data_IF_875002353452
#
_entry.id   IF_875002353452
#
_cell.length_a   1.000
_cell.length_b   1.000
_cell.length_c   1.000
_cell.angle_alpha   90.00
_cell.angle_beta   90.00
_cell.angle_gamma   90.00
#
_symmetry.space_group_name_H-M   'P 1'
#
loop_
_entity.id
_entity.type
_entity.pdbx_description
1 polymer ?
2 polymer ?
3 polymer ?
4 polymer ?
5 non-polymer ?
6 non-polymer ?
7 non-polymer ?
8 non-polymer ?
9 non-polymer ?
10 non-polymer ?
11 water ?
#
loop_
_entity_poly.entity_id
_entity_poly.type
_entity_poly.pdbx_seq_one_letter_code
_entity_poly.pdbx_strand_id
2 'polydeoxyribonucleotide' '(DC)(DG)(DG)(DC)(DA)(DT)(DA)(DC)(DG)' ?
3 'polydeoxyribonucleotide' '(DC)(DG)(DT)(DA)' ?
4 'polydeoxyribonucleotide' '(DG)(DC)(DC)(DG)' ?
#
# COMPACT_ATOMS: atom_id res chain seq x y z
N UNK A 12 5.29 -7.55 23.50
CA UNK A 12 5.11 -7.05 22.13
C UNK A 12 5.70 -8.07 21.16
N UNK A 13 4.85 -8.75 20.38
CA UNK A 13 5.38 -9.71 19.39
C UNK A 13 6.26 -8.99 18.39
N UNK A 14 7.19 -9.75 17.80
CA UNK A 14 8.19 -9.12 16.92
C UNK A 14 7.67 -8.87 15.50
N UNK A 15 6.73 -9.67 15.01
CA UNK A 15 6.19 -9.52 13.68
C UNK A 15 4.90 -8.70 13.71
N UNK A 16 4.72 -7.82 12.73
CA UNK A 16 3.53 -6.99 12.78
C UNK A 16 2.23 -7.77 12.60
N UNK A 17 2.29 -8.95 11.99
CA UNK A 17 1.11 -9.77 11.78
C UNK A 17 0.67 -10.52 13.03
N UNK A 18 1.42 -10.44 14.12
CA UNK A 18 1.10 -11.09 15.39
C UNK A 18 0.43 -10.17 16.39
N UNK A 19 0.14 -8.92 16.00
CA UNK A 19 -0.44 -7.98 16.93
C UNK A 19 -1.44 -7.12 16.20
N UNK A 20 -2.51 -6.73 16.86
CA UNK A 20 -3.44 -5.79 16.26
C UNK A 20 -2.84 -4.39 16.15
N UNK A 21 -3.05 -3.74 15.00
CA UNK A 21 -2.66 -2.33 14.83
C UNK A 21 -3.89 -1.60 14.34
N UNK A 22 -4.48 -0.73 15.15
CA UNK A 22 -5.69 -0.03 14.75
C UNK A 22 -5.34 1.17 13.89
N UNK A 23 -6.37 1.74 13.30
CA UNK A 23 -6.15 2.90 12.42
C UNK A 23 -5.75 4.12 13.24
N UNK A 24 -6.42 4.35 14.35
CA UNK A 24 -6.12 5.44 15.25
C UNK A 24 -5.26 4.91 16.38
N UNK A 25 -4.13 5.55 16.63
CA UNK A 25 -3.26 5.08 17.71
C UNK A 25 -2.72 6.27 18.50
N UNK A 26 -1.75 6.01 19.38
CA UNK A 26 -1.42 6.97 20.44
C UNK A 26 -0.01 7.55 20.35
N UNK A 27 0.73 7.30 19.27
CA UNK A 27 2.13 7.73 19.19
C UNK A 27 2.44 8.29 17.82
N UNK A 28 1.53 9.09 17.28
CA UNK A 28 1.66 9.55 15.90
C UNK A 28 2.93 10.37 15.71
N UNK A 29 3.25 11.24 16.67
CA UNK A 29 4.44 12.06 16.53
C UNK A 29 5.70 11.23 16.39
N UNK A 30 5.84 10.24 17.25
CA UNK A 30 7.00 9.37 17.20
C UNK A 30 7.02 8.53 15.92
N UNK A 31 5.88 7.93 15.56
CA UNK A 31 5.87 7.07 14.39
C UNK A 31 6.12 7.87 13.12
N UNK A 32 5.58 9.08 13.03
CA UNK A 32 5.80 9.86 11.82
C UNK A 32 7.27 10.21 11.63
N UNK A 33 7.97 10.52 12.72
CA UNK A 33 9.40 10.81 12.65
C UNK A 33 10.19 9.62 12.17
N UNK A 34 9.91 8.45 12.75
CA UNK A 34 10.61 7.25 12.30
C UNK A 34 10.28 6.93 10.84
N UNK A 35 9.05 7.23 10.39
CA UNK A 35 8.69 6.96 9.00
C UNK A 35 9.40 7.92 8.04
N UNK A 36 9.70 9.16 8.47
CA UNK A 36 10.55 10.03 7.65
C UNK A 36 11.93 9.40 7.45
N UNK A 37 12.53 8.88 8.52
CA UNK A 37 13.83 8.22 8.38
C UNK A 37 13.72 6.98 7.48
N UNK A 38 12.63 6.23 7.59
CA UNK A 38 12.48 5.07 6.73
C UNK A 38 12.41 5.47 5.25
N UNK A 39 11.58 6.48 4.96
CA UNK A 39 11.45 6.99 3.60
C UNK A 39 12.79 7.46 3.07
N UNK A 40 13.53 8.22 3.89
CA UNK A 40 14.85 8.68 3.47
C UNK A 40 15.82 7.53 3.24
N UNK A 41 15.74 6.49 4.06
CA UNK A 41 16.60 5.34 3.84
C UNK A 41 16.31 4.73 2.49
N UNK A 42 15.03 4.62 2.14
CA UNK A 42 14.65 4.14 0.81
C UNK A 42 15.22 4.99 -0.31
N UNK A 43 15.16 6.31 -0.15
CA UNK A 43 15.68 7.21 -1.18
C UNK A 43 17.16 7.02 -1.39
N UNK A 44 17.87 6.54 -0.38
CA UNK A 44 19.30 6.31 -0.47
C UNK A 44 19.64 4.86 -0.82
N UNK A 45 18.63 4.03 -1.10
CA UNK A 45 18.82 2.67 -1.56
C UNK A 45 19.04 1.66 -0.46
N UNK A 46 18.75 2.00 0.80
CA UNK A 46 18.93 1.03 1.89
C UNK A 46 17.57 0.50 2.30
N UNK A 47 17.19 -0.60 1.66
CA UNK A 47 15.92 -1.23 1.98
C UNK A 47 15.93 -1.85 3.37
N UNK A 48 17.09 -2.26 3.89
CA UNK A 48 17.11 -2.84 5.22
C UNK A 48 16.86 -1.81 6.32
N UNK A 49 17.51 -0.67 6.22
CA UNK A 49 17.23 0.42 7.15
C UNK A 49 15.79 0.91 7.03
N UNK A 50 15.26 0.99 5.80
CA UNK A 50 13.86 1.35 5.64
C UNK A 50 12.97 0.40 6.41
N UNK A 51 13.23 -0.91 6.28
CA UNK A 51 12.38 -1.90 6.92
C UNK A 51 12.45 -1.77 8.43
N UNK A 52 13.66 -1.59 9.00
CA UNK A 52 13.74 -1.46 10.45
C UNK A 52 12.97 -0.23 10.93
N UNK A 53 13.16 0.92 10.30
CA UNK A 53 12.48 2.12 10.77
C UNK A 53 10.96 1.96 10.63
N UNK A 54 10.52 1.35 9.53
CA UNK A 54 9.09 1.05 9.37
C UNK A 54 8.59 0.13 10.48
N UNK A 55 9.36 -0.91 10.80
CA UNK A 55 8.94 -1.85 11.85
C UNK A 55 8.89 -1.18 13.22
N UNK A 56 9.86 -0.33 13.51
CA UNK A 56 9.88 0.39 14.75
C UNK A 56 8.69 1.33 14.88
N UNK A 57 8.40 2.10 13.80
CA UNK A 57 7.22 2.95 13.81
C UNK A 57 5.96 2.14 14.05
N UNK A 58 5.88 0.96 13.44
CA UNK A 58 4.69 0.14 13.56
C UNK A 58 4.51 -0.40 14.98
N UNK A 59 5.60 -0.77 15.65
CA UNK A 59 5.53 -1.17 17.05
C UNK A 59 4.86 -0.09 17.89
N UNK A 60 5.24 1.19 17.68
CA UNK A 60 4.62 2.28 18.43
C UNK A 60 3.12 2.39 18.17
N UNK A 61 2.68 2.11 16.92
CA UNK A 61 1.26 2.14 16.60
C UNK A 61 0.47 1.09 17.35
N UNK A 62 1.12 0.01 17.77
CA UNK A 62 0.44 -1.07 18.43
C UNK A 62 0.38 -0.90 19.94
N UNK A 63 1.10 0.07 20.50
CA UNK A 63 1.10 0.28 21.94
C UNK A 63 -0.23 0.85 22.42
N UNK A 64 -0.63 0.53 23.66
CA UNK A 64 -1.95 0.94 24.13
C UNK A 64 -2.02 2.39 24.58
N UNK A 65 -0.89 3.04 24.82
CA UNK A 65 -0.89 4.38 25.40
C UNK A 65 0.29 5.17 24.84
N UNK A 66 0.29 6.48 25.02
CA UNK A 66 1.43 7.28 24.59
C UNK A 66 2.71 6.92 25.33
N UNK A 67 3.79 6.85 24.57
CA UNK A 67 5.13 6.78 25.14
C UNK A 67 5.50 8.16 25.65
N UNK A 68 5.78 8.24 26.93
CA UNK A 68 6.20 9.48 27.59
C UNK A 68 7.63 9.44 28.11
N UNK A 69 8.21 8.26 28.30
CA UNK A 69 9.53 8.11 28.91
C UNK A 69 10.30 7.08 28.12
N UNK A 70 11.62 7.30 27.97
CA UNK A 70 12.39 6.36 27.16
C UNK A 70 12.37 4.97 27.77
N UNK A 71 12.16 4.88 29.10
CA UNK A 71 12.05 3.60 29.77
C UNK A 71 10.99 2.70 29.14
N UNK A 72 9.92 3.30 28.60
CA UNK A 72 8.81 2.54 28.03
C UNK A 72 9.18 1.83 26.74
N UNK A 73 10.38 2.06 26.20
CA UNK A 73 10.83 1.33 25.02
C UNK A 73 11.59 0.06 25.35
N UNK A 74 12.02 -0.08 26.59
CA UNK A 74 12.88 -1.20 26.92
C UNK A 74 12.21 -2.51 26.53
N UNK A 75 12.97 -3.36 25.85
CA UNK A 75 12.47 -4.65 25.46
C UNK A 75 11.64 -4.66 24.19
N UNK A 76 11.29 -3.52 23.62
CA UNK A 76 10.44 -3.53 22.43
C UNK A 76 11.24 -4.01 21.23
N UNK A 77 10.65 -4.84 20.39
CA UNK A 77 11.34 -5.27 19.18
C UNK A 77 11.55 -4.13 18.22
N UNK A 78 12.69 -4.19 17.53
CA UNK A 78 13.11 -3.28 16.47
C UNK A 78 13.52 -1.92 16.98
N UNK A 79 13.65 -1.74 18.32
CA UNK A 79 14.26 -0.56 18.90
C UNK A 79 15.68 -0.88 19.33
N UNK A 80 16.63 -0.28 18.64
CA UNK A 80 18.01 -0.30 19.03
C UNK A 80 18.54 1.07 19.28
N UNK A 81 19.84 1.24 19.15
CA UNK A 81 20.42 2.52 19.54
C UNK A 81 19.83 3.66 18.73
N UNK A 82 19.61 3.45 17.42
CA UNK A 82 19.29 4.59 16.56
C UNK A 82 17.84 5.02 16.75
N UNK A 83 16.90 4.07 16.66
CA UNK A 83 15.49 4.42 16.83
C UNK A 83 15.22 4.93 18.25
N UNK A 84 15.90 4.38 19.24
CA UNK A 84 15.72 4.87 20.60
C UNK A 84 16.21 6.30 20.73
N UNK A 85 17.35 6.63 20.10
CA UNK A 85 17.85 8.00 20.22
C UNK A 85 16.86 8.98 19.59
N UNK A 86 16.25 8.60 18.47
CA UNK A 86 15.24 9.46 17.84
C UNK A 86 14.09 9.74 18.79
N UNK A 87 13.55 8.69 19.41
CA UNK A 87 12.45 8.88 20.36
C UNK A 87 12.91 9.73 21.56
N UNK A 88 14.11 9.45 22.08
CA UNK A 88 14.66 10.20 23.23
C UNK A 88 14.70 11.69 22.93
N UNK A 89 15.24 12.06 21.77
CA UNK A 89 15.26 13.46 21.39
C UNK A 89 13.84 14.03 21.36
N UNK A 90 12.92 13.35 20.65
CA UNK A 90 11.57 13.88 20.51
C UNK A 90 10.92 14.06 21.88
N UNK A 91 11.16 13.13 22.81
CA UNK A 91 10.57 13.27 24.14
C UNK A 91 11.20 14.42 24.90
N UNK A 92 12.52 14.58 24.78
CA UNK A 92 13.24 15.60 25.55
C UNK A 92 13.01 16.98 25.00
N UNK A 93 12.97 17.12 23.68
CA UNK A 93 13.07 18.38 22.99
C UNK A 93 11.89 18.68 22.07
N UNK A 94 11.09 17.67 21.70
CA UNK A 94 10.02 17.87 20.75
C UNK A 94 10.45 17.84 19.29
N UNK A 95 11.75 17.69 19.03
CA UNK A 95 12.31 17.65 17.68
C UNK A 95 13.51 16.71 17.71
N UNK A 96 13.74 16.03 16.60
CA UNK A 96 14.96 15.24 16.43
C UNK A 96 15.78 15.89 15.33
N UNK A 97 17.03 16.27 15.66
CA UNK A 97 17.84 17.00 14.70
C UNK A 97 17.96 16.25 13.37
N UNK A 98 18.20 14.94 13.43
CA UNK A 98 18.36 14.18 12.20
C UNK A 98 17.13 14.24 11.32
N UNK A 99 15.94 14.07 11.94
CA UNK A 99 14.69 14.12 11.21
C UNK A 99 14.51 15.49 10.59
N UNK A 100 14.82 16.57 11.32
CA UNK A 100 14.65 17.91 10.77
C UNK A 100 15.62 18.14 9.62
N UNK A 101 16.86 17.69 9.75
CA UNK A 101 17.81 17.84 8.65
C UNK A 101 17.31 17.16 7.40
N UNK A 102 16.80 15.93 7.54
CA UNK A 102 16.29 15.23 6.36
C UNK A 102 15.08 15.97 5.79
N UNK A 103 14.13 16.32 6.64
CA UNK A 103 12.93 17.07 6.22
C UNK A 103 13.27 18.25 5.33
N UNK A 104 14.21 19.09 5.78
CA UNK A 104 14.54 20.34 5.11
C UNK A 104 15.46 20.15 3.92
N UNK A 105 15.92 18.92 3.64
CA UNK A 105 16.96 18.75 2.65
C UNK A 105 16.37 18.74 1.25
N UNK A 106 17.11 19.37 0.33
CA UNK A 106 16.69 19.42 -1.06
C UNK A 106 16.55 18.03 -1.64
N UNK A 107 17.45 17.14 -1.27
CA UNK A 107 17.38 15.77 -1.77
C UNK A 107 16.11 15.07 -1.31
N UNK A 108 15.79 15.11 -0.02
CA UNK A 108 14.55 14.49 0.45
C UNK A 108 13.34 15.11 -0.22
N UNK A 109 13.26 16.44 -0.24
CA UNK A 109 12.06 17.07 -0.76
C UNK A 109 11.85 16.71 -2.21
N UNK A 110 12.93 16.68 -2.99
CA UNK A 110 12.80 16.40 -4.43
C UNK A 110 12.52 14.93 -4.67
N UNK A 111 13.17 14.05 -3.93
CA UNK A 111 12.89 12.63 -4.12
C UNK A 111 11.45 12.32 -3.72
N UNK A 112 10.93 13.01 -2.69
CA UNK A 112 9.53 12.78 -2.33
C UNK A 112 8.61 13.27 -3.44
N UNK A 113 8.91 14.46 -3.98
CA UNK A 113 8.11 15.03 -5.07
C UNK A 113 8.07 14.10 -6.27
N UNK A 114 9.21 13.57 -6.67
CA UNK A 114 9.28 12.77 -7.89
C UNK A 114 8.68 11.39 -7.67
N UNK A 115 8.98 10.74 -6.53
CA UNK A 115 8.47 9.38 -6.34
C UNK A 115 6.98 9.37 -6.08
N UNK A 116 6.40 10.50 -5.70
CA UNK A 116 4.95 10.61 -5.59
C UNK A 116 4.24 10.50 -6.94
N UNK A 117 4.98 10.72 -8.02
CA UNK A 117 4.40 10.63 -9.36
C UNK A 117 4.13 9.16 -9.69
N UNK A 118 2.94 8.89 -10.20
CA UNK A 118 2.62 7.57 -10.73
C UNK A 118 3.52 7.25 -11.90
N UNK A 119 4.26 6.14 -11.82
CA UNK A 119 5.22 5.76 -12.81
C UNK A 119 6.67 6.01 -12.48
N UNK A 120 6.94 6.70 -11.38
CA UNK A 120 8.29 7.09 -10.98
C UNK A 120 8.57 6.45 -9.64
N UNK A 121 9.65 5.66 -9.55
CA UNK A 121 10.14 5.14 -8.31
C UNK A 121 11.48 5.76 -7.93
N UNK A 122 12.10 5.18 -6.88
CA UNK A 122 13.36 5.71 -6.37
C UNK A 122 14.44 5.75 -7.43
N UNK A 123 14.65 4.66 -8.17
CA UNK A 123 15.77 4.65 -9.10
C UNK A 123 15.60 5.71 -10.19
N UNK A 124 14.36 5.88 -10.68
CA UNK A 124 14.13 6.92 -11.68
C UNK A 124 14.29 8.31 -11.09
N UNK A 125 13.70 8.54 -9.91
CA UNK A 125 13.82 9.83 -9.24
C UNK A 125 15.28 10.19 -8.96
N UNK A 126 16.08 9.21 -8.56
CA UNK A 126 17.46 9.48 -8.23
C UNK A 126 18.24 9.87 -9.47
N UNK A 127 17.98 9.22 -10.59
CA UNK A 127 18.67 9.58 -11.83
C UNK A 127 18.33 11.02 -12.22
N UNK A 128 17.06 11.36 -12.21
CA UNK A 128 16.65 12.74 -12.50
C UNK A 128 17.28 13.72 -11.51
N UNK A 129 17.32 13.38 -10.23
CA UNK A 129 17.94 14.27 -9.25
C UNK A 129 19.39 14.50 -9.63
N UNK A 130 20.11 13.42 -9.96
CA UNK A 130 21.52 13.53 -10.33
C UNK A 130 21.72 14.32 -11.61
N UNK A 131 20.70 14.39 -12.46
CA UNK A 131 20.77 15.19 -13.69
C UNK A 131 20.41 16.65 -13.43
N UNK A 132 20.12 17.04 -12.20
CA UNK A 132 19.83 18.42 -11.89
C UNK A 132 18.37 18.79 -11.90
N UNK A 133 17.48 17.85 -12.22
CA UNK A 133 16.07 18.18 -12.24
C UNK A 133 15.54 18.28 -10.83
N UNK A 134 14.62 19.22 -10.63
CA UNK A 134 14.13 19.52 -9.29
C UNK A 134 12.63 19.73 -9.18
N UNK A 135 11.92 20.06 -10.24
CA UNK A 135 10.51 20.40 -10.16
C UNK A 135 9.74 19.60 -11.17
N UNK A 136 8.41 19.57 -11.00
CA UNK A 136 7.57 18.90 -11.98
C UNK A 136 7.66 19.58 -13.34
N UNK A 137 7.76 20.91 -13.36
CA UNK A 137 7.91 21.61 -14.64
C UNK A 137 9.21 21.22 -15.33
N UNK A 138 10.27 20.95 -14.57
CA UNK A 138 11.51 20.46 -15.18
C UNK A 138 11.24 19.19 -15.97
N UNK A 139 10.45 18.26 -15.40
CA UNK A 139 10.18 17.01 -16.10
C UNK A 139 9.34 17.27 -17.35
N UNK A 140 8.32 18.10 -17.21
CA UNK A 140 7.44 18.39 -18.34
C UNK A 140 8.21 19.01 -19.50
N UNK A 141 9.27 19.76 -19.19
CA UNK A 141 10.13 20.37 -20.21
C UNK A 141 10.96 19.34 -20.97
N UNK A 142 11.01 18.08 -20.54
CA UNK A 142 11.82 17.05 -21.19
C UNK A 142 10.98 15.80 -21.43
N UNK A 143 9.89 15.91 -22.17
CA UNK A 143 8.96 14.79 -22.30
C UNK A 143 9.56 13.53 -22.92
N UNK A 144 10.67 13.64 -23.65
CA UNK A 144 11.27 12.44 -24.23
C UNK A 144 11.77 11.48 -23.16
N UNK A 145 12.12 11.98 -21.99
CA UNK A 145 12.61 11.13 -20.93
C UNK A 145 11.49 10.42 -20.16
N UNK A 146 10.24 10.43 -20.64
CA UNK A 146 9.12 9.88 -19.89
C UNK A 146 8.45 8.71 -20.58
N UNK A 147 8.17 7.66 -19.82
CA UNK A 147 7.31 6.60 -20.31
C UNK A 147 5.87 7.10 -20.44
N UNK A 148 5.06 6.33 -21.16
CA UNK A 148 3.63 6.67 -21.25
C UNK A 148 3.00 6.70 -19.86
N UNK A 149 3.40 5.77 -18.99
CA UNK A 149 2.85 5.75 -17.64
C UNK A 149 3.20 7.04 -16.89
N UNK A 150 4.46 7.47 -16.98
CA UNK A 150 4.89 8.69 -16.31
C UNK A 150 4.21 9.92 -16.89
N UNK A 151 3.99 9.92 -18.21
CA UNK A 151 3.29 11.04 -18.84
C UNK A 151 1.90 11.15 -18.25
N UNK A 152 1.23 10.03 -18.10
CA UNK A 152 -0.09 10.03 -17.49
C UNK A 152 -0.05 10.48 -16.04
N UNK A 153 0.93 9.97 -15.28
CA UNK A 153 1.07 10.40 -13.91
C UNK A 153 1.31 11.91 -13.78
N UNK A 154 2.13 12.47 -14.66
CA UNK A 154 2.39 13.91 -14.56
C UNK A 154 1.18 14.70 -15.03
N UNK A 155 0.51 14.22 -16.08
CA UNK A 155 -0.63 14.97 -16.62
C UNK A 155 -1.72 15.11 -15.58
N UNK A 156 -1.89 14.10 -14.74
CA UNK A 156 -3.02 14.06 -13.81
C UNK A 156 -2.55 14.26 -12.39
N UNK A 157 -1.34 14.81 -12.22
CA UNK A 157 -0.71 14.83 -10.90
C UNK A 157 -1.51 15.65 -9.89
N UNK A 158 -2.06 16.80 -10.30
CA UNK A 158 -2.84 17.63 -9.37
C UNK A 158 -4.03 16.85 -8.81
N UNK A 159 -4.83 16.23 -9.71
CA UNK A 159 -5.96 15.44 -9.23
C UNK A 159 -5.52 14.27 -8.39
N UNK A 160 -4.43 13.60 -8.78
CA UNK A 160 -3.97 12.41 -8.06
C UNK A 160 -3.43 12.77 -6.68
N UNK A 161 -3.14 14.05 -6.46
CA UNK A 161 -2.70 14.50 -5.14
C UNK A 161 -3.86 14.84 -4.23
N UNK A 162 -5.08 14.86 -4.73
CA UNK A 162 -6.29 15.16 -3.96
C UNK A 162 -6.76 13.87 -3.30
N UNK A 163 -6.97 13.85 -1.97
CA UNK A 163 -7.42 12.60 -1.34
C UNK A 163 -8.70 12.08 -1.97
N UNK A 164 -8.71 10.77 -2.19
CA UNK A 164 -9.94 10.07 -2.57
C UNK A 164 -10.76 9.86 -1.32
N UNK A 165 -12.04 10.22 -1.40
CA UNK A 165 -12.97 10.10 -0.27
C UNK A 165 -13.95 8.95 -0.46
N UNK A 166 -14.71 8.64 0.60
CA UNK A 166 -15.69 7.55 0.50
C UNK A 166 -16.75 7.78 -0.57
N UNK A 167 -17.21 9.04 -0.74
CA UNK A 167 -18.20 9.28 -1.80
C UNK A 167 -17.63 8.89 -3.16
N UNK A 168 -16.32 9.09 -3.36
CA UNK A 168 -15.69 8.72 -4.62
C UNK A 168 -15.66 7.20 -4.75
N UNK A 169 -15.31 6.52 -3.66
CA UNK A 169 -15.28 5.08 -3.65
C UNK A 169 -16.64 4.51 -4.05
N UNK A 170 -17.71 5.00 -3.45
CA UNK A 170 -19.02 4.45 -3.71
C UNK A 170 -19.44 4.67 -5.15
N UNK A 171 -19.12 5.84 -5.70
CA UNK A 171 -19.44 6.09 -7.11
C UNK A 171 -18.62 5.18 -8.01
N UNK A 172 -17.34 4.99 -7.68
CA UNK A 172 -16.49 4.15 -8.50
C UNK A 172 -16.92 2.69 -8.39
N UNK A 173 -17.32 2.27 -7.20
CA UNK A 173 -17.75 0.89 -7.09
C UNK A 173 -18.95 0.63 -7.99
N UNK A 174 -19.90 1.57 -8.04
CA UNK A 174 -21.09 1.41 -8.87
C UNK A 174 -20.69 1.26 -10.33
N UNK A 175 -19.78 2.10 -10.84
CA UNK A 175 -19.48 1.99 -12.27
C UNK A 175 -18.66 0.74 -12.55
N UNK A 176 -17.77 0.32 -11.63
CA UNK A 176 -17.05 -0.92 -11.81
C UNK A 176 -18.02 -2.10 -11.77
N UNK A 177 -18.96 -2.12 -10.83
CA UNK A 177 -19.93 -3.21 -10.80
C UNK A 177 -20.74 -3.27 -12.07
N UNK A 178 -21.13 -2.11 -12.61
CA UNK A 178 -21.90 -2.12 -13.84
C UNK A 178 -21.11 -2.73 -14.99
N UNK A 179 -19.85 -2.34 -15.15
CA UNK A 179 -19.03 -2.90 -16.22
C UNK A 179 -18.78 -4.39 -16.02
N UNK A 180 -18.49 -4.78 -14.79
CA UNK A 180 -18.24 -6.20 -14.47
C UNK A 180 -19.50 -7.02 -14.76
N UNK A 181 -20.67 -6.55 -14.37
CA UNK A 181 -21.89 -7.29 -14.66
C UNK A 181 -22.20 -7.40 -16.14
N UNK A 182 -21.89 -6.37 -16.92
CA UNK A 182 -22.03 -6.43 -18.37
C UNK A 182 -21.05 -7.42 -18.97
N UNK A 183 -19.87 -7.53 -18.39
CA UNK A 183 -18.84 -8.41 -18.94
C UNK A 183 -19.06 -9.86 -18.57
N UNK A 184 -19.63 -10.14 -17.40
CA UNK A 184 -19.74 -11.53 -16.94
C UNK A 184 -20.82 -11.61 -15.88
N UNK A 185 -22.02 -12.13 -16.17
CA UNK A 185 -23.03 -12.25 -15.12
C UNK A 185 -22.54 -13.11 -13.99
N UNK A 186 -22.83 -12.65 -12.77
CA UNK A 186 -22.48 -13.35 -11.57
C UNK A 186 -21.15 -12.96 -11.01
N UNK A 187 -20.38 -12.16 -11.73
CA UNK A 187 -19.09 -11.75 -11.18
C UNK A 187 -19.31 -10.71 -10.09
N UNK A 188 -18.37 -10.64 -9.15
CA UNK A 188 -18.48 -9.81 -7.98
C UNK A 188 -17.30 -8.86 -7.89
N UNK A 189 -17.53 -7.77 -7.17
CA UNK A 189 -16.57 -6.70 -6.94
C UNK A 189 -16.46 -6.45 -5.45
N UNK A 190 -15.24 -6.58 -4.91
CA UNK A 190 -14.96 -6.41 -3.50
C UNK A 190 -13.99 -5.23 -3.33
N UNK A 191 -14.39 -4.24 -2.53
CA UNK A 191 -13.47 -3.17 -2.17
C UNK A 191 -12.36 -3.70 -1.28
N UNK A 192 -11.10 -3.43 -1.65
CA UNK A 192 -9.96 -3.84 -0.83
C UNK A 192 -9.13 -2.64 -0.43
N UNK A 193 -7.81 -2.84 -0.24
CA UNK A 193 -6.96 -1.70 0.11
C UNK A 193 -7.34 -1.04 1.43
N UNK A 194 -6.87 0.22 1.56
CA UNK A 194 -7.02 0.92 2.82
C UNK A 194 -8.45 1.19 3.23
N UNK A 195 -9.35 1.41 2.25
CA UNK A 195 -10.73 1.59 2.62
C UNK A 195 -11.31 0.36 3.31
N UNK A 196 -10.88 -0.86 2.93
CA UNK A 196 -11.39 -2.03 3.64
C UNK A 196 -10.85 -2.11 5.08
N UNK A 197 -9.69 -1.52 5.34
CA UNK A 197 -9.11 -1.43 6.67
C UNK A 197 -9.72 -0.30 7.50
N UNK A 198 -10.67 0.43 6.92
CA UNK A 198 -11.35 1.48 7.65
C UNK A 198 -10.85 2.90 7.38
N UNK A 199 -9.88 3.09 6.49
CA UNK A 199 -9.43 4.44 6.18
C UNK A 199 -10.57 5.25 5.58
N UNK A 200 -10.57 6.55 5.90
CA UNK A 200 -11.52 7.49 5.38
C UNK A 200 -11.09 8.10 4.07
N UNK A 201 -9.81 7.99 3.75
CA UNK A 201 -9.22 8.58 2.57
C UNK A 201 -8.23 7.61 1.97
N UNK A 202 -7.83 7.87 0.73
CA UNK A 202 -6.79 7.11 0.10
C UNK A 202 -6.21 7.85 -1.07
N UNK A 203 -5.13 7.30 -1.62
CA UNK A 203 -4.56 7.81 -2.86
C UNK A 203 -5.15 7.15 -4.08
N UNK A 204 -5.92 6.09 -3.89
CA UNK A 204 -6.52 5.34 -4.97
C UNK A 204 -7.66 4.54 -4.37
N UNK A 205 -8.38 3.81 -5.24
CA UNK A 205 -9.34 2.81 -4.82
C UNK A 205 -8.92 1.49 -5.41
N UNK A 206 -9.00 0.43 -4.61
CA UNK A 206 -8.59 -0.91 -5.01
C UNK A 206 -9.78 -1.87 -5.00
N UNK A 207 -9.95 -2.63 -6.10
CA UNK A 207 -11.08 -3.53 -6.26
C UNK A 207 -10.59 -4.91 -6.70
N UNK A 208 -11.16 -5.95 -6.11
CA UNK A 208 -10.87 -7.34 -6.41
C UNK A 208 -12.12 -7.97 -7.01
N UNK A 209 -11.96 -8.58 -8.17
CA UNK A 209 -13.05 -9.09 -8.99
C UNK A 209 -12.90 -10.61 -9.12
N UNK A 210 -13.99 -11.35 -8.92
CA UNK A 210 -13.94 -12.79 -9.11
C UNK A 210 -15.31 -13.28 -9.63
N UNK A 211 -15.45 -14.60 -9.78
CA UNK A 211 -16.69 -15.24 -10.14
C UNK A 211 -16.79 -16.55 -9.38
N UNK A 212 -17.97 -16.93 -8.89
CA UNK A 212 -18.00 -18.11 -8.03
C UNK A 212 -17.70 -19.41 -8.74
N UNK A 213 -17.73 -19.45 -10.07
CA UNK A 213 -17.46 -20.67 -10.82
C UNK A 213 -16.04 -20.58 -11.35
N UNK A 214 -15.15 -21.39 -10.81
CA UNK A 214 -13.76 -21.41 -11.17
C UNK A 214 -13.58 -21.46 -12.68
N UNK A 215 -12.78 -20.51 -13.19
CA UNK A 215 -12.45 -20.45 -14.60
C UNK A 215 -13.31 -19.51 -15.39
N UNK A 216 -14.49 -19.17 -14.90
CA UNK A 216 -15.34 -18.27 -15.67
C UNK A 216 -14.74 -16.87 -15.78
N UNK A 217 -13.86 -16.51 -14.87
CA UNK A 217 -13.23 -15.20 -14.86
C UNK A 217 -12.07 -15.09 -15.86
N UNK A 218 -11.74 -16.14 -16.57
CA UNK A 218 -10.68 -16.06 -17.57
C UNK A 218 -11.05 -15.02 -18.63
N UNK A 219 -10.11 -14.10 -18.88
CA UNK A 219 -10.33 -13.07 -19.89
C UNK A 219 -11.23 -11.93 -19.47
N UNK A 220 -11.57 -11.86 -18.18
CA UNK A 220 -12.54 -10.88 -17.73
C UNK A 220 -11.97 -9.46 -17.76
N UNK A 221 -10.71 -9.27 -17.33
CA UNK A 221 -10.30 -7.88 -17.12
C UNK A 221 -10.24 -7.10 -18.44
N UNK A 222 -9.76 -7.67 -19.56
CA UNK A 222 -9.85 -6.92 -20.81
C UNK A 222 -11.29 -6.54 -21.17
N UNK A 223 -12.27 -7.42 -20.91
CA UNK A 223 -13.66 -7.09 -21.24
C UNK A 223 -14.17 -5.95 -20.36
N UNK A 224 -13.81 -5.95 -19.08
CA UNK A 224 -14.20 -4.88 -18.18
C UNK A 224 -13.57 -3.58 -18.63
N UNK A 225 -12.29 -3.61 -18.98
CA UNK A 225 -11.61 -2.38 -19.38
C UNK A 225 -12.22 -1.80 -20.65
N UNK A 226 -12.57 -2.65 -21.61
CA UNK A 226 -13.18 -2.16 -22.83
C UNK A 226 -14.49 -1.49 -22.54
N UNK A 227 -15.29 -2.07 -21.66
CA UNK A 227 -16.59 -1.51 -21.33
C UNK A 227 -16.45 -0.18 -20.58
N UNK A 228 -15.46 -0.08 -19.71
CA UNK A 228 -15.21 1.19 -19.04
C UNK A 228 -14.70 2.23 -20.03
N UNK A 229 -13.79 1.83 -20.93
CA UNK A 229 -13.24 2.77 -21.92
C UNK A 229 -14.33 3.28 -22.84
N UNK A 230 -15.30 2.43 -23.19
CA UNK A 230 -16.34 2.89 -24.11
C UNK A 230 -17.33 3.82 -23.44
N UNK A 231 -17.46 3.77 -22.11
CA UNK A 231 -18.27 4.73 -21.38
C UNK A 231 -17.49 6.01 -21.06
N UNK A 232 -16.27 6.15 -21.56
CA UNK A 232 -15.45 7.34 -21.34
C UNK A 232 -14.86 7.47 -19.96
N UNK A 233 -14.79 6.38 -19.21
CA UNK A 233 -14.35 6.42 -17.82
C UNK A 233 -12.86 6.26 -17.65
N UNK A 234 -12.09 5.93 -18.70
CA UNK A 234 -10.69 5.59 -18.56
C UNK A 234 -9.82 6.68 -19.18
N UNK A 235 -8.95 7.26 -18.38
CA UNK A 235 -7.92 8.19 -18.87
C UNK A 235 -6.60 7.51 -19.19
N UNK A 236 -6.25 6.48 -18.43
CA UNK A 236 -5.01 5.75 -18.63
C UNK A 236 -5.19 4.31 -18.21
N UNK A 237 -4.71 3.39 -19.05
CA UNK A 237 -4.43 2.04 -18.60
C UNK A 237 -3.32 1.44 -19.47
N UNK A 238 -2.73 0.37 -18.97
CA UNK A 238 -1.52 -0.20 -19.60
C UNK A 238 -1.81 -0.80 -20.97
N UNK A 258 -3.21 -10.59 -22.62
CA UNK A 258 -3.86 -11.16 -21.44
C UNK A 258 -3.38 -10.45 -20.18
N UNK A 259 -4.28 -10.13 -19.24
CA UNK A 259 -3.80 -9.50 -18.01
C UNK A 259 -4.84 -9.66 -16.89
N UNK A 260 -4.34 -9.61 -15.66
CA UNK A 260 -5.16 -9.77 -14.46
C UNK A 260 -5.05 -8.64 -13.44
N UNK A 261 -4.16 -7.65 -13.64
CA UNK A 261 -4.08 -6.48 -12.81
C UNK A 261 -4.03 -5.29 -13.75
N UNK A 262 -4.82 -4.28 -13.44
CA UNK A 262 -4.80 -3.05 -14.21
C UNK A 262 -4.65 -1.88 -13.25
N UNK A 263 -3.61 -1.06 -13.42
CA UNK A 263 -3.37 0.14 -12.62
C UNK A 263 -3.79 1.31 -13.45
N UNK A 264 -4.98 1.81 -13.27
CA UNK A 264 -5.47 2.77 -14.24
C UNK A 264 -5.83 4.08 -13.56
N UNK A 265 -6.13 5.06 -14.39
CA UNK A 265 -6.62 6.35 -13.97
C UNK A 265 -7.98 6.53 -14.60
N UNK A 266 -9.00 6.71 -13.75
CA UNK A 266 -10.38 6.91 -14.20
C UNK A 266 -10.66 8.40 -14.40
N UNK A 267 -11.63 8.68 -15.26
CA UNK A 267 -12.27 10.01 -15.38
C UNK A 267 -13.57 9.93 -14.58
N UNK A 268 -13.51 10.33 -13.32
CA UNK A 268 -14.66 10.21 -12.42
C UNK A 268 -15.57 11.43 -12.57
N UNK A 269 -16.84 11.27 -12.96
CA UNK A 269 -17.72 12.44 -13.04
C UNK A 269 -17.89 13.06 -11.66
N UNK A 270 -17.94 14.38 -11.66
CA UNK A 270 -18.24 15.23 -10.52
C UNK A 270 -19.31 16.19 -10.98
N UNK A 271 -19.93 16.91 -10.04
CA UNK A 271 -20.94 17.89 -10.42
C UNK A 271 -20.43 18.93 -11.41
N UNK A 272 -20.97 18.90 -12.63
CA UNK A 272 -20.55 19.80 -13.69
C UNK A 272 -19.16 19.54 -14.24
N UNK A 273 -18.51 18.45 -13.88
CA UNK A 273 -17.14 18.29 -14.33
C UNK A 273 -16.62 16.89 -14.01
N UNK A 274 -15.32 16.72 -13.76
CA UNK A 274 -14.74 15.41 -13.53
C UNK A 274 -13.38 15.58 -12.84
N UNK A 275 -12.89 14.51 -12.26
CA UNK A 275 -11.53 14.48 -11.71
C UNK A 275 -10.94 13.12 -11.97
N UNK A 276 -9.64 13.12 -12.17
CA UNK A 276 -8.89 11.89 -12.31
C UNK A 276 -8.68 11.19 -10.97
N UNK A 277 -8.91 9.88 -10.96
CA UNK A 277 -8.73 9.04 -9.78
C UNK A 277 -7.98 7.77 -10.17
N UNK A 278 -6.98 7.42 -9.37
CA UNK A 278 -6.30 6.15 -9.53
C UNK A 278 -7.17 5.01 -9.03
N UNK A 279 -7.29 3.98 -9.85
CA UNK A 279 -8.08 2.81 -9.49
C UNK A 279 -7.28 1.59 -9.87
N UNK A 280 -7.12 0.64 -8.94
CA UNK A 280 -6.52 -0.64 -9.23
C UNK A 280 -7.59 -1.71 -9.34
N UNK A 281 -7.56 -2.46 -10.42
CA UNK A 281 -8.48 -3.59 -10.65
C UNK A 281 -7.66 -4.87 -10.72
N UNK A 282 -8.13 -5.87 -10.02
CA UNK A 282 -7.49 -7.18 -9.99
C UNK A 282 -8.56 -8.24 -10.18
N UNK A 283 -8.27 -9.23 -11.00
CA UNK A 283 -9.13 -10.38 -11.17
C UNK A 283 -8.42 -11.59 -10.58
N UNK A 284 -9.15 -12.41 -9.82
CA UNK A 284 -8.63 -13.67 -9.30
C UNK A 284 -9.66 -14.76 -9.46
N UNK A 285 -9.26 -16.00 -9.76
CA UNK A 285 -10.19 -17.12 -9.65
C UNK A 285 -10.60 -17.33 -8.21
N UNK A 286 -11.80 -17.89 -8.03
CA UNK A 286 -12.35 -17.95 -6.69
C UNK A 286 -11.50 -18.81 -5.76
N UNK A 287 -10.78 -19.81 -6.30
CA UNK A 287 -9.84 -20.59 -5.50
C UNK A 287 -8.77 -19.73 -4.84
N UNK A 288 -8.40 -18.62 -5.47
CA UNK A 288 -7.36 -17.73 -4.99
C UNK A 288 -7.94 -16.55 -4.24
N UNK A 289 -9.26 -16.39 -4.21
CA UNK A 289 -9.83 -15.13 -3.74
C UNK A 289 -9.43 -14.81 -2.31
N UNK A 290 -9.40 -15.74 -1.36
CA UNK A 290 -8.98 -15.32 -0.01
C UNK A 290 -7.57 -14.85 0.06
N UNK A 291 -6.68 -15.43 -0.76
CA UNK A 291 -5.29 -14.97 -0.77
C UNK A 291 -5.15 -13.61 -1.41
N UNK A 292 -5.93 -13.38 -2.48
CA UNK A 292 -5.84 -12.06 -3.10
C UNK A 292 -6.48 -11.01 -2.21
N UNK A 293 -7.57 -11.36 -1.55
CA UNK A 293 -8.22 -10.43 -0.64
C UNK A 293 -7.26 -10.06 0.49
N UNK A 294 -6.62 -11.05 1.06
CA UNK A 294 -5.65 -10.77 2.11
C UNK A 294 -4.51 -9.90 1.62
N UNK A 295 -3.91 -10.25 0.48
CA UNK A 295 -2.78 -9.46 -0.01
C UNK A 295 -3.15 -8.04 -0.34
N UNK A 296 -4.25 -7.85 -1.06
CA UNK A 296 -4.61 -6.52 -1.51
C UNK A 296 -5.26 -5.66 -0.42
N UNK A 297 -5.61 -6.25 0.71
CA UNK A 297 -6.16 -5.45 1.80
C UNK A 297 -5.05 -4.82 2.64
N UNK A 298 -3.83 -5.35 2.61
CA UNK A 298 -2.72 -4.63 3.25
C UNK A 298 -2.78 -4.73 4.77
N UNK A 299 -2.16 -3.78 5.45
CA UNK A 299 -1.26 -2.78 4.90
C UNK A 299 -0.03 -3.40 4.25
N UNK A 300 0.73 -2.60 3.51
CA UNK A 300 1.93 -3.11 2.85
C UNK A 300 2.88 -3.75 3.87
N UNK A 301 3.12 -3.08 4.99
CA UNK A 301 4.00 -3.65 5.99
C UNK A 301 3.39 -4.92 6.58
N UNK A 302 2.07 -4.90 6.87
CA UNK A 302 1.43 -6.11 7.39
C UNK A 302 1.68 -7.29 6.47
N UNK A 303 1.53 -7.10 5.16
CA UNK A 303 1.67 -8.22 4.22
C UNK A 303 3.12 -8.67 4.08
N UNK A 304 4.08 -7.73 4.07
CA UNK A 304 5.48 -8.15 4.05
C UNK A 304 5.82 -8.96 5.30
N UNK A 305 5.31 -8.51 6.44
CA UNK A 305 5.56 -9.20 7.70
C UNK A 305 4.89 -10.57 7.74
N UNK A 306 3.68 -10.67 7.23
CA UNK A 306 2.98 -11.95 7.16
C UNK A 306 3.71 -12.95 6.25
N UNK A 307 4.20 -12.47 5.11
CA UNK A 307 4.95 -13.34 4.21
C UNK A 307 6.28 -13.76 4.80
N UNK A 308 6.95 -12.83 5.51
CA UNK A 308 8.18 -13.18 6.22
C UNK A 308 7.91 -14.22 7.28
N UNK A 309 6.86 -14.01 8.07
CA UNK A 309 6.49 -14.95 9.11
C UNK A 309 6.22 -16.33 8.52
N UNK A 310 5.42 -16.37 7.47
CA UNK A 310 5.06 -17.63 6.83
C UNK A 310 6.30 -18.43 6.48
N UNK A 311 7.24 -17.78 5.79
CA UNK A 311 8.41 -18.51 5.30
C UNK A 311 9.39 -18.82 6.42
N UNK A 312 9.69 -17.82 7.25
CA UNK A 312 10.78 -17.97 8.24
C UNK A 312 10.34 -18.75 9.46
N UNK A 313 9.09 -18.60 9.90
CA UNK A 313 8.62 -19.33 11.07
C UNK A 313 7.88 -20.61 10.75
N UNK A 314 7.16 -20.67 9.61
CA UNK A 314 6.37 -21.84 9.31
C UNK A 314 6.87 -22.63 8.11
N UNK A 315 7.86 -22.12 7.37
CA UNK A 315 8.33 -22.88 6.22
C UNK A 315 7.38 -22.95 5.04
N UNK A 316 6.45 -22.02 4.95
CA UNK A 316 5.43 -22.00 3.91
C UNK A 316 5.58 -20.71 3.11
N UNK A 317 5.24 -20.76 1.82
CA UNK A 317 5.47 -19.61 0.93
C UNK A 317 4.13 -18.98 0.61
N UNK A 318 3.95 -17.73 1.00
CA UNK A 318 2.68 -17.00 0.86
C UNK A 318 2.78 -15.95 -0.22
N UNK A 319 1.76 -15.89 -1.09
CA UNK A 319 1.62 -14.73 -1.96
C UNK A 319 0.14 -14.48 -2.17
N UNK A 320 -0.21 -13.63 -3.14
CA UNK A 320 -1.60 -13.25 -3.36
C UNK A 320 -2.36 -14.31 -4.16
N UNK A 321 -1.69 -15.39 -4.56
CA UNK A 321 -2.26 -16.54 -5.24
C UNK A 321 -2.54 -17.72 -4.33
N UNK A 322 -1.78 -17.89 -3.24
CA UNK A 322 -1.83 -19.12 -2.50
C UNK A 322 -0.79 -19.21 -1.39
N UNK A 323 -0.81 -20.35 -0.71
CA UNK A 323 0.09 -20.67 0.39
C UNK A 323 0.66 -22.05 0.11
N UNK A 324 1.95 -22.13 -0.18
CA UNK A 324 2.57 -23.32 -0.73
C UNK A 324 3.45 -23.99 0.31
N UNK A 325 3.29 -25.29 0.47
CA UNK A 325 4.19 -26.13 1.28
C UNK A 325 5.26 -26.70 0.35
N UNK A 326 6.49 -26.19 0.37
CA UNK A 326 7.49 -26.60 -0.62
C UNK A 326 8.02 -28.01 -0.44
N UNK A 327 7.79 -28.64 0.71
CA UNK A 327 8.26 -30.01 0.87
C UNK A 327 7.21 -31.02 0.41
N UNK A 328 5.93 -30.81 0.69
CA UNK A 328 4.91 -31.66 0.09
C UNK A 328 4.54 -31.22 -1.31
N UNK A 329 4.90 -30.01 -1.74
CA UNK A 329 4.63 -29.60 -3.10
C UNK A 329 3.13 -29.37 -3.31
N UNK A 330 2.47 -28.82 -2.29
CA UNK A 330 1.02 -28.68 -2.31
C UNK A 330 0.63 -27.27 -1.88
N UNK A 331 -0.55 -26.86 -2.33
CA UNK A 331 -1.15 -25.59 -1.97
C UNK A 331 -2.26 -25.81 -0.96
N UNK A 332 -2.31 -24.94 0.04
CA UNK A 332 -3.37 -24.99 1.04
C UNK A 332 -4.66 -24.44 0.43
N UNK A 333 -5.76 -25.16 0.61
CA UNK A 333 -7.04 -24.70 0.11
C UNK A 333 -7.67 -23.87 1.21
N UNK A 334 -8.04 -22.64 0.89
CA UNK A 334 -8.62 -21.72 1.85
C UNK A 334 -9.95 -21.25 1.35
N UNK A 335 -10.92 -21.15 2.25
CA UNK A 335 -12.21 -20.57 1.93
C UNK A 335 -12.37 -19.17 2.45
N UNK A 336 -11.46 -18.71 3.30
CA UNK A 336 -11.59 -17.41 3.92
C UNK A 336 -10.21 -16.94 4.34
N UNK A 337 -10.10 -15.63 4.63
CA UNK A 337 -8.90 -15.13 5.29
C UNK A 337 -8.65 -15.82 6.63
N UNK A 338 -9.71 -16.06 7.42
CA UNK A 338 -9.53 -16.77 8.68
C UNK A 338 -8.81 -18.09 8.49
N UNK A 339 -9.12 -18.82 7.40
CA UNK A 339 -8.47 -20.10 7.15
C UNK A 339 -6.96 -19.92 7.02
N UNK A 340 -6.55 -18.84 6.33
CA UNK A 340 -5.12 -18.61 6.10
C UNK A 340 -4.41 -18.32 7.42
N UNK A 341 -4.98 -17.43 8.24
CA UNK A 341 -4.38 -17.15 9.54
C UNK A 341 -4.24 -18.43 10.34
N UNK A 342 -5.28 -19.25 10.35
CA UNK A 342 -5.27 -20.49 11.13
C UNK A 342 -4.19 -21.43 10.63
N UNK A 343 -4.07 -21.60 9.31
CA UNK A 343 -3.00 -22.43 8.74
C UNK A 343 -1.64 -21.99 9.27
N UNK A 344 -1.42 -20.66 9.37
CA UNK A 344 -0.16 -20.07 9.76
C UNK A 344 0.00 -20.03 11.27
N UNK A 345 -0.96 -20.55 12.04
CA UNK A 345 -0.88 -20.52 13.50
C UNK A 345 -0.96 -19.14 14.08
N UNK A 346 -1.64 -18.22 13.41
CA UNK A 346 -1.80 -16.85 13.88
C UNK A 346 -3.22 -16.58 14.33
N UNK A 347 -3.37 -15.84 15.42
CA UNK A 347 -4.69 -15.34 15.78
C UNK A 347 -5.22 -14.42 14.67
N UNK A 348 -6.49 -14.59 14.34
CA UNK A 348 -7.08 -13.83 13.24
C UNK A 348 -7.14 -12.36 13.61
N UNK A 349 -6.81 -11.51 12.63
CA UNK A 349 -6.97 -10.07 12.78
C UNK A 349 -7.92 -9.57 11.69
N UNK A 350 -9.00 -8.90 12.03
CA UNK A 350 -9.86 -8.30 10.99
C UNK A 350 -9.13 -7.18 10.28
N UNK A 351 -9.61 -6.75 9.10
CA UNK A 351 -8.87 -5.74 8.33
C UNK A 351 -8.56 -4.45 9.07
N UNK A 352 -9.47 -4.03 9.93
CA UNK A 352 -9.24 -2.77 10.64
C UNK A 352 -8.13 -2.88 11.70
N UNK A 353 -7.61 -4.07 11.97
CA UNK A 353 -6.46 -4.24 12.85
C UNK A 353 -5.19 -4.63 12.10
N UNK A 354 -5.16 -4.47 10.78
CA UNK A 354 -4.00 -4.72 9.95
C UNK A 354 -3.31 -3.44 9.50
N UNK A 355 -3.49 -2.36 10.27
CA UNK A 355 -2.95 -1.04 9.88
C UNK A 355 -1.52 -0.85 10.36
N UNK A 356 -0.72 -1.87 10.13
CA UNK A 356 0.68 -1.85 10.54
C UNK A 356 1.47 -0.84 9.76
X LIG E 1 -1.03 -7.44 -3.50
X LIG E 1 -0.54 -8.47 -2.64
X LIG E 1 -0.74 -7.76 -4.96
X LIG E 1 0.62 -7.97 -5.13
X LIG F 1 1.81 -11.90 -4.84
X LIG F 1 1.10 -12.68 -5.87
X LIG F 1 1.54 -10.42 -4.57
X LIG G 1 22.01 6.31 -15.10
X LIG G 1 21.74 5.97 -13.76
X LIG G 1 22.87 7.57 -15.14
X LIG G 1 24.08 7.32 -14.46
X LIG H 1 5.69 6.66 -7.84
X LIG I 1 -7.34 9.86 7.65
X LIG I 1 -7.49 8.08 7.23
X LIG I 1 -7.49 7.99 5.78
X LIG I 1 -6.35 7.34 7.77
X LIG I 1 -8.74 7.61 7.78
X LIG J 1 -3.58 4.17 0.08
X LIG J 1 -2.32 5.01 -0.01
X LIG J 1 -4.24 3.81 -1.24
X LIG J 1 -4.60 4.65 1.10
X LIG J 1 -3.18 2.85 0.91
X LIG J 1 -3.52 1.30 0.60
X LIG J 1 -3.19 0.54 1.83
X LIG J 1 -4.85 1.17 -0.12
X LIG J 1 -2.34 0.96 -0.38
X LIG J 1 -2.21 0.59 -1.94
X LIG J 1 -3.48 1.01 -2.74
X LIG J 1 -0.89 1.21 -2.33
X LIG J 1 -2.03 -1.00 -2.09
X LIG J 1 -3.09 -1.91 -1.86
X LIG J 1 -2.36 -3.07 -1.27
X LIG J 1 -1.30 -3.54 -2.14
X LIG J 1 -1.64 -2.69 0.02
X LIG J 1 -2.68 -2.45 1.00
X LIG J 1 -0.58 -3.83 0.11
X LIG J 1 -0.91 -4.92 0.82
X LIG J 1 -0.49 -4.34 -1.40
X LIG J 1 0.92 -4.18 -1.64
X LIG J 1 1.83 -5.20 -1.64
X LIG J 1 3.03 -4.73 -1.82
X LIG J 1 2.91 -3.36 -1.88
X LIG J 1 3.88 -2.35 -2.02
X LIG J 1 5.10 -2.50 -2.15
X LIG J 1 3.34 -1.06 -2.05
X LIG J 1 2.00 -0.80 -1.91
X LIG J 1 1.64 0.50 -1.95
X LIG J 1 1.07 -1.73 -1.76
X LIG J 1 1.60 -2.97 -1.76
X LIG J 1 1.53 -6.37 -1.53
X LIG K 1 -5.22 1.89 -2.06
X LIG L 1 -3.67 0.53 -5.03
X LIG M 1 18.95 15.99 24.55
X LIG N 1 -2.10 -15.15 -11.77
X LIG O 1 22.95 4.76 13.62
X LIG P 1 -6.14 2.70 21.40
X LIG Q 1 7.23 2.41 6.82
X LIG R 1 25.99 -7.20 7.11
X LIG S 1 23.52 -2.04 8.06
#
# INVERSE_FOLDING_TARGET
GSAAAPLSPAWMPAYACQRPTPLTHHNTGLSEALEILAEAAGFEGSEGRLLTFCRAASVLKALPSPVTTLSQLQGLPHFGEHSSRVVQELLEHGVCEEVERVRRSERYQTMKLFTQIFGVGVKTADRWYREGLRTLDDLREQPQKLTQQQKAGLQHHQDLSTPVLRSDVDALQQVVEEAVGQALPGATVTLTGGFRRGKLQGHDVDFLITHPKEGQEAGLLPRVMCRLQDQGLILYHQHQHSCCESPTRLAQQSHMDAFERSFCIFRLPQPGSWKAVRVDLVVAPVSQFPFALLGWTGSKLFQRELRRFSRKEKGLWLNSHGLFDPEQKTFFQAASEEDIFRHLGLEYLPPEQRNA
EDO C1 O1 C2 O2
EDO C1 O1 C2
EDO C1 O1 C2 O2
NA NA
EPE C10 S O1S O2S O3S
8GT PG O1G O2G O3G O3B PB O1B O2B O3A PA O1A O2A O5' C5' C4' O4' C3' O3' C2' O2' C1' N9 C8 N7 C5 C6 O6 N1 C2 N2 N3 C4 O8
MN MN
MN MN
MN MN
MN MN
MN MN
MN MN
DTT S1
MN MN
MN MN
#
